data_IF_538537216710
#
_entry.id   IF_538537216710
#
_cell.length_a   1.000
_cell.length_b   1.000
_cell.length_c   1.000
_cell.angle_alpha   90.00
_cell.angle_beta   90.00
_cell.angle_gamma   90.00
#
_symmetry.space_group_name_H-M   'P 1'
#
loop_
_entity.id
_entity.type
_entity.pdbx_description
1 polymer ?
#
# COMPACT_ATOMS: atom_id res chain seq x y z
N UNK A 1 14.98 -19.41 -13.14
CA UNK A 1 14.63 -18.52 -13.97
C UNK A 1 15.73 -17.16 -13.54
N UNK A 2 16.11 -16.32 -14.00
CA UNK A 2 17.01 -15.36 -13.56
C UNK A 2 16.13 -13.80 -13.33
N UNK A 3 15.89 -13.17 -13.09
CA UNK A 3 15.59 -11.86 -12.68
C UNK A 3 16.94 -10.87 -12.20
N UNK A 4 16.33 -9.57 -13.17
CA UNK A 4 17.01 -8.15 -12.53
C UNK A 4 16.39 -7.80 -11.49
N UNK A 5 15.57 -8.00 -10.47
CA UNK A 5 15.31 -7.36 -9.20
C UNK A 5 14.28 -8.42 -8.75
N UNK A 6 14.36 -8.37 -7.71
CA UNK A 6 13.47 -9.75 -6.47
C UNK A 6 12.74 -8.46 -5.82
N UNK A 7 11.59 -8.61 -5.36
CA UNK A 7 10.69 -8.11 -4.25
C UNK A 7 9.85 -8.93 -3.27
N UNK A 8 10.55 -8.83 -2.34
CA UNK A 8 9.86 -9.57 -1.17
C UNK A 8 8.71 -9.06 -0.34
N UNK A 9 7.41 -9.30 -0.88
CA UNK A 9 6.45 -8.77 -0.65
C UNK A 9 5.72 -8.01 -1.41
N UNK A 10 4.70 -8.41 -1.43
CA UNK A 10 2.96 -7.56 -2.20
C UNK A 10 2.14 -6.84 -1.43
N UNK A 11 2.83 -6.27 -0.22
CA UNK A 11 2.23 -4.98 0.18
C UNK A 11 2.47 -3.61 -0.27
N UNK A 12 1.59 -2.53 -0.29
CA UNK A 12 2.20 -1.24 -0.68
C UNK A 12 3.23 -1.32 -1.32
N UNK A 13 4.43 -0.87 0.17
CA UNK A 13 5.80 -1.13 -0.48
C UNK A 13 6.59 -1.52 -1.88
N UNK A 14 5.82 -3.02 -1.93
CA UNK A 14 6.26 -4.10 -2.93
C UNK A 14 5.52 -3.52 -4.30
N UNK A 15 4.43 -3.35 -4.35
CA UNK A 15 3.60 -3.12 -5.54
C UNK A 15 4.05 -1.77 -5.85
N UNK A 16 3.89 -0.69 -5.09
CA UNK A 16 4.83 0.78 -5.65
C UNK A 16 6.35 0.58 -6.49
N UNK A 17 6.96 -0.15 -5.33
CA UNK A 17 8.59 -0.29 -6.18
C UNK A 17 8.01 -1.05 -7.42
N UNK A 18 7.12 -2.03 -7.73
CA UNK A 18 7.20 -3.14 -9.05
C UNK A 18 6.92 -1.80 -9.85
N UNK A 19 5.39 -1.43 -9.33
CA UNK A 19 5.06 0.13 -10.51
C UNK A 19 6.32 0.45 -11.30
N UNK A 20 7.29 1.78 -9.83
CA UNK A 20 8.33 2.35 -10.12
C UNK A 20 9.21 1.72 -11.08
N UNK A 21 9.57 0.54 -10.96
CA UNK A 21 10.66 0.19 -11.84
C UNK A 21 10.24 -0.23 -13.25
N UNK A 22 8.80 -0.89 -13.23
CA UNK A 22 8.18 -0.91 -14.67
C UNK A 22 7.70 0.36 -15.38
N UNK A 23 7.83 1.17 -14.83
CA UNK A 23 7.64 2.76 -15.50
C UNK A 23 8.84 3.52 -15.72
N UNK A 24 9.88 3.34 -14.95
CA UNK A 24 11.45 3.77 -15.56
C UNK A 24 12.13 2.87 -16.44
N UNK A 25 11.98 1.28 -16.42
CA UNK A 25 12.49 0.47 -17.57
C UNK A 25 11.84 -0.90 -17.18
N UNK A 26 11.17 -0.25 -18.33
CA UNK A 26 9.91 -1.67 -18.97
C UNK A 26 10.76 -3.08 -19.20
N UNK A 27 11.88 -3.11 -20.20
CA UNK A 27 12.59 -4.28 -19.84
C UNK A 27 13.43 -4.88 -18.73
N UNK A 28 13.21 -4.72 -17.73
CA UNK A 28 13.41 -4.88 -16.15
C UNK A 28 12.87 -6.49 -15.97
N UNK A 29 13.52 -7.31 -15.60
CA UNK A 29 12.82 -9.16 -15.46
C UNK A 29 12.63 -9.08 -13.89
N UNK A 30 11.28 -8.39 -13.78
CA UNK A 30 11.01 -8.21 -12.22
C UNK A 30 10.24 -9.59 -11.52
N UNK A 31 10.32 -10.17 -10.23
CA UNK A 31 9.88 -10.64 -9.40
C UNK A 31 9.07 -10.17 -8.19
N UNK A 32 7.99 -10.74 -8.04
CA UNK A 32 7.02 -10.44 -6.71
C UNK A 32 7.38 -11.99 -5.75
N UNK A 33 7.48 -11.96 -4.52
CA UNK A 33 6.97 -13.07 -4.14
C UNK A 33 6.43 -12.63 -2.35
N UNK A 34 5.02 -12.90 -2.49
CA UNK A 34 4.62 -12.94 -1.15
C UNK A 34 3.92 -14.29 -1.21
N UNK A 35 4.02 -14.51 0.21
CA UNK A 35 3.44 -15.40 0.92
C UNK A 35 1.62 -15.44 1.27
N UNK A 36 1.31 -14.63 0.86
CA UNK A 36 -0.21 -14.67 1.29
C UNK A 36 -0.63 -15.06 -0.91
N UNK A 37 -2.12 -14.88 -0.58
CA UNK A 37 -3.12 -15.20 -1.81
C UNK A 37 -2.96 -13.63 -2.30
N UNK A 38 -3.51 -14.24 -4.17
CA UNK A 38 -3.71 -13.08 -5.05
C UNK A 38 -4.60 -12.71 -4.46
N UNK A 39 -4.81 -11.33 -4.97
CA UNK A 39 -6.49 -10.41 -4.51
C UNK A 39 -7.87 -11.17 -4.69
N UNK A 40 -7.95 -11.70 -5.27
CA UNK A 40 -9.50 -12.28 -5.82
C UNK A 40 -9.39 -13.74 -4.50
N UNK A 41 -8.64 -13.95 -4.07
CA UNK A 41 -8.76 -15.40 -3.47
C UNK A 41 -8.72 -15.04 -1.59
N UNK A 42 -8.58 -13.66 -1.36
CA UNK A 42 -7.97 -12.91 -0.22
C UNK A 42 -9.49 -12.81 0.53
N UNK A 43 -10.29 -13.74 1.09
CA UNK A 43 -11.34 -14.22 1.90
C UNK A 43 -10.94 -14.10 3.10
N UNK A 44 -11.56 -13.67 4.35
CA UNK A 44 -11.42 -14.34 5.78
C UNK A 44 -12.57 -15.76 5.50
N UNK A 45 -12.30 -16.75 5.88
CA UNK A 45 -13.42 -17.55 6.53
C UNK A 45 -14.45 -17.66 7.65
N UNK A 46 -14.80 -16.48 8.46
CA UNK A 46 -15.23 -16.21 9.50
C UNK A 46 -16.32 -15.65 8.58
N UNK A 47 -17.27 -16.31 8.74
CA UNK A 47 -18.89 -16.47 7.97
C UNK A 47 -19.89 -15.55 9.28
N UNK A 48 -19.72 -15.76 10.20
CA UNK A 48 -20.32 -15.21 11.35
C UNK A 48 -21.93 -16.24 11.91
N UNK A 49 -22.00 -17.37 10.67
CA UNK A 49 -22.75 -18.28 11.00
C UNK A 49 -22.03 -19.61 11.92
N UNK A 50 -21.06 -20.53 10.59
CA UNK A 50 -20.24 -21.76 10.54
C UNK A 50 -19.07 -21.69 11.72
N UNK A 51 -18.51 -20.33 11.18
CA UNK A 51 -17.20 -20.08 11.42
C UNK A 51 -17.37 -18.68 12.01
N UNK A 52 -17.78 -18.93 13.53
CA UNK A 52 -18.03 -17.32 14.52
C UNK A 52 -16.57 -16.61 14.83
N UNK A 53 -15.58 -17.44 14.86
CA UNK A 53 -13.90 -16.79 15.71
C UNK A 53 -12.40 -17.28 14.39
N UNK A 54 -11.92 -16.72 15.32
CA UNK A 54 -10.68 -16.67 14.12
C UNK A 54 -10.07 -18.26 14.31
N UNK A 55 -9.69 -18.88 13.08
CA UNK A 55 -9.54 -19.87 12.97
C UNK A 55 -7.98 -20.39 12.59
N UNK A 56 -7.39 -19.18 13.47
CA UNK A 56 -5.80 -19.09 12.78
C UNK A 56 -4.83 -20.08 11.96
N UNK A 57 -5.86 -19.54 10.33
CA UNK A 57 -5.21 -19.87 9.10
C UNK A 57 -3.35 -19.65 8.91
N UNK A 58 -2.87 -20.31 8.58
CA UNK A 58 -1.61 -20.69 8.08
C UNK A 58 -0.94 -19.69 7.30
N UNK A 59 -1.73 -19.10 6.19
CA UNK A 59 -1.50 -17.57 5.99
C UNK A 59 -2.87 -16.51 5.91
N UNK A 60 -3.09 -15.67 6.90
CA UNK A 60 -4.05 -14.97 6.94
C UNK A 60 -4.18 -13.87 6.11
N UNK A 61 -6.00 -14.12 5.49
CA UNK A 61 -5.89 -13.54 4.07
C UNK A 61 -6.32 -12.30 4.54
N UNK A 62 -6.35 -11.57 5.82
CA UNK A 62 -6.62 -10.11 5.93
C UNK A 62 -5.29 -9.37 6.14
N UNK A 63 -4.07 -10.06 6.86
CA UNK A 63 -3.33 -9.74 6.97
C UNK A 63 -1.89 -9.70 5.54
N UNK A 64 -2.19 -10.87 5.01
CA UNK A 64 -0.70 -11.32 3.71
C UNK A 64 -1.89 -11.13 2.82
N UNK A 65 -1.12 -11.37 1.94
CA UNK A 65 -1.19 -11.18 0.17
C UNK A 65 -1.39 -10.12 -0.78
N UNK A 66 -1.76 -9.91 -1.99
CA UNK A 66 -1.45 -8.88 -2.80
C UNK A 66 -2.71 -7.69 -1.69
N UNK A 67 -1.86 -6.58 -1.62
CA UNK A 67 -2.42 -4.84 -0.89
C UNK A 67 -1.85 -5.16 0.37
N UNK A 68 -1.50 -6.32 0.90
CA UNK A 68 -1.03 -6.38 2.19
C UNK A 68 -2.29 -6.11 3.59
N UNK A 69 -2.19 -6.01 4.59
CA UNK A 69 -2.85 -5.49 5.37
C UNK A 69 -3.51 -4.12 5.17
N UNK A 70 -3.20 -3.54 3.95
CA UNK A 70 -4.00 -2.29 3.67
C UNK A 70 -5.32 -2.89 2.96
N UNK A 71 -5.18 -3.77 2.07
CA UNK A 71 -6.14 -4.14 1.41
C UNK A 71 -7.90 -4.30 1.63
N UNK A 72 -8.26 -4.30 3.18
CA UNK A 72 -8.95 -4.27 3.84
C UNK A 72 -9.26 -3.52 4.73
N UNK A 73 -8.40 -2.71 4.42
CA UNK A 73 -8.81 -1.01 5.37
C UNK A 73 -9.92 0.00 5.08
N UNK A 74 -9.91 0.32 5.64
CA UNK A 74 -11.16 1.89 5.43
C UNK A 74 -10.31 3.28 4.07
N UNK A 75 -8.87 2.57 3.31
CA UNK A 75 -8.39 3.34 2.67
C UNK A 75 -8.29 5.08 3.10
N UNK A 76 -8.17 4.86 4.48
CA UNK A 76 -7.87 6.69 4.07
C UNK A 76 -6.34 6.66 4.40
N UNK A 77 -5.71 7.47 3.35
CA UNK A 77 -4.43 7.90 3.11
C UNK A 77 -3.91 9.39 3.96
N UNK A 78 -2.93 9.34 4.41
CA UNK A 78 -2.46 10.49 5.44
C UNK A 78 -1.52 11.46 4.67
N UNK A 79 -1.74 12.68 4.18
CA UNK A 79 -0.42 12.91 3.79
C UNK A 79 -0.37 14.23 4.35
N UNK A 80 0.41 14.04 5.47
CA UNK A 80 1.10 14.77 6.58
C UNK A 80 2.37 14.69 7.08
N UNK A 81 3.03 15.10 7.56
CA UNK A 81 4.18 15.01 8.78
C UNK A 81 4.55 14.85 10.03
N UNK A 82 2.65 15.58 10.35
CA UNK A 82 2.07 15.90 11.48
C UNK A 82 2.34 14.27 12.65
N UNK A 83 2.07 12.75 11.87
CA UNK A 83 1.48 12.15 12.58
C UNK A 83 1.84 10.60 11.06
N UNK A 84 1.71 9.19 11.70
CA UNK A 84 2.00 8.32 10.60
C UNK A 84 2.91 7.84 10.06
N UNK A 85 4.49 8.02 11.05
CA UNK A 85 5.54 8.05 10.55
C UNK A 85 6.76 9.02 10.21
N UNK A 86 7.81 8.50 10.04
CA UNK A 86 8.83 9.35 10.35
C UNK A 86 10.03 9.82 8.45
N UNK A 87 9.25 9.14 7.56
CA UNK A 87 9.58 9.50 6.43
C UNK A 87 10.30 10.70 6.00
N UNK A 88 9.89 11.91 6.53
CA UNK A 88 10.49 13.27 6.91
C UNK A 88 12.30 13.39 7.20
N UNK A 89 12.24 12.84 8.07
CA UNK A 89 13.76 12.04 8.81
C UNK A 89 14.61 11.65 7.89
N UNK A 90 14.17 11.12 6.85
CA UNK A 90 15.36 10.61 6.06
C UNK A 90 15.27 11.04 4.70
N UNK A 91 14.01 11.98 4.14
CA UNK A 91 14.00 12.45 2.81
C UNK A 91 13.56 13.90 2.95
N UNK A 92 13.96 14.58 4.12
CA UNK A 92 13.13 16.11 4.57
C UNK A 92 11.65 15.95 3.96
N UNK A 93 11.31 16.88 4.97
CA UNK A 93 9.61 17.28 5.06
C UNK A 93 8.84 17.68 3.69
N UNK A 94 9.20 18.79 2.79
CA UNK A 94 9.11 18.60 1.55
C UNK A 94 8.69 17.39 0.29
N UNK A 95 10.26 16.92 0.63
CA UNK A 95 10.06 15.57 -0.25
C UNK A 95 9.08 14.85 -0.06
N UNK A 96 8.70 14.23 1.95
CA UNK A 96 8.14 13.26 2.41
C UNK A 96 6.50 13.84 1.67
N UNK A 97 6.31 14.93 2.11
CA UNK A 97 5.00 15.36 1.41
C UNK A 97 4.89 15.26 0.20
N UNK A 98 5.35 15.55 -0.41
CA UNK A 98 5.26 15.59 -2.48
C UNK A 98 5.53 14.02 -3.06
N UNK A 99 6.10 13.06 -2.16
CA UNK A 99 5.71 11.64 -2.08
C UNK A 99 4.46 10.99 -1.81
N UNK A 100 4.00 11.68 -0.68
CA UNK A 100 2.44 11.15 -0.45
C UNK A 100 1.38 11.78 -1.48
N UNK A 101 2.04 12.44 -2.15
CA UNK A 101 0.98 13.50 -2.85
C UNK A 101 1.09 12.54 -4.39
N UNK A 102 2.36 12.23 -4.67
CA UNK A 102 2.41 11.63 -5.97
C UNK A 102 1.54 9.85 -5.45
N UNK A 103 1.80 9.58 -4.67
CA UNK A 103 1.18 8.07 -3.94
C UNK A 103 -0.23 8.52 -4.26
N UNK A 104 -0.98 9.79 -4.20
CA UNK A 104 -2.10 10.12 -4.04
C UNK A 104 -2.36 10.04 -5.20
N UNK A 105 -2.09 10.38 -6.45
CA UNK A 105 -2.22 10.92 -7.91
C UNK A 105 -2.36 9.38 -8.47
N UNK A 106 -1.39 8.38 -8.10
CA UNK A 106 -1.32 7.09 -8.68
C UNK A 106 -2.91 6.37 -8.06
N UNK A 107 -2.89 6.24 -6.78
CA UNK A 107 -4.86 6.10 -6.53
C UNK A 107 -5.47 6.60 -7.24
N UNK A 108 -5.64 8.15 -7.83
CA UNK A 108 -6.38 8.60 -8.42
C UNK A 108 -6.88 8.10 -9.84
N UNK A 109 -5.93 7.72 -10.54
CA UNK A 109 -5.08 7.23 -11.45
C UNK A 109 -6.12 5.84 -11.76
N UNK A 110 -5.66 5.40 -10.70
CA UNK A 110 -5.81 3.77 -10.81
C UNK A 110 -7.44 3.43 -9.72
N UNK A 111 -7.88 4.70 -9.90
CA UNK A 111 -9.48 4.29 -9.42
C UNK A 111 -10.41 5.18 -8.34
N UNK A 112 -9.41 5.88 -7.83
CA UNK A 112 -9.85 6.90 -6.72
C UNK A 112 -10.24 8.27 -7.37
N UNK A 113 -10.75 8.45 -8.28
CA UNK A 113 -11.12 9.35 -8.99
C UNK A 113 -11.89 10.24 -8.32
N UNK A 114 -12.70 11.39 -8.18
CA UNK A 114 -13.74 11.90 -7.51
C UNK A 114 -13.89 11.71 -6.26
N UNK A 115 -13.16 10.94 -5.34
CA UNK A 115 -13.02 11.28 -4.16
C UNK A 115 -12.26 12.14 -3.46
N UNK A 116 -13.03 12.33 -2.27
CA UNK A 116 -12.77 14.19 -1.81
C UNK A 116 -11.43 14.20 -0.79
N UNK A 117 -10.49 15.10 -1.12
CA UNK A 117 -9.56 14.97 -0.32
C UNK A 117 -10.09 16.32 0.83
N UNK A 118 -9.91 15.91 2.22
CA UNK A 118 -10.04 16.56 3.20
C UNK A 118 -9.17 17.05 4.25
N UNK A 119 -9.01 18.60 4.34
CA UNK A 119 -8.14 19.53 4.77
C UNK A 119 -8.02 19.79 6.22
N UNK A 120 -7.29 19.71 7.26
CA UNK A 120 -7.43 20.93 8.03
C UNK A 120 -6.50 22.60 7.51
N UNK A 121 -5.96 22.70 6.74
CA UNK A 121 -5.51 23.65 5.89
C UNK A 121 -6.50 24.71 5.55
N UNK A 122 -5.92 26.22 5.99
CA UNK A 122 -7.28 27.23 5.68
C UNK A 122 -8.48 27.08 6.47
N UNK A 123 -8.31 26.21 7.20
CA UNK A 123 -10.44 26.46 8.02
C UNK A 123 -9.85 27.25 9.60
N UNK A 124 -11.30 27.67 9.91
CA UNK A 124 -10.83 28.52 10.78
C UNK A 124 -10.85 27.80 12.42
N UNK A 125 -10.77 25.85 12.31
CA UNK A 125 -10.75 25.47 13.31
C UNK A 125 -9.51 25.52 14.08
N UNK A 126 -8.40 25.52 13.82
CA UNK A 126 -7.31 26.08 14.03
C UNK A 126 -7.18 27.22 15.33
N UNK A 127 -7.52 28.66 14.80
CA UNK A 127 -8.05 29.24 15.43
C UNK A 127 -9.22 29.00 16.78
N UNK A 128 -10.08 28.15 16.68
CA UNK A 128 -10.79 27.68 17.78
C UNK A 128 -10.31 26.79 19.11
N UNK A 129 -9.34 26.05 18.36
CA UNK A 129 -8.30 25.13 18.94
C UNK A 129 -7.45 25.33 19.88
N UNK A 130 -6.69 26.72 19.52
CA UNK A 130 -5.91 27.36 20.11
C UNK A 130 -6.44 28.20 21.08
N UNK A 131 -7.68 28.74 21.10
CA UNK A 131 -8.80 29.66 21.97
C UNK A 131 -9.32 28.03 22.90
N UNK A 132 -9.34 27.63 22.91
CA UNK A 132 -9.28 26.20 23.90
C UNK A 132 -8.14 25.69 24.24
N UNK A 133 -6.82 26.48 23.75
CA UNK A 133 -5.79 25.20 24.33
C UNK A 133 -5.22 24.12 23.76
N UNK A 134 -6.34 23.56 22.31
CA UNK A 134 -5.62 22.62 21.77
C UNK A 134 -5.17 23.02 20.77
N UNK A 135 -4.00 22.09 20.22
CA UNK A 135 -3.08 21.90 18.61
C UNK A 135 -3.75 21.43 17.74
N UNK A 136 -4.52 22.04 16.39
CA UNK A 136 -5.03 20.91 15.30
C UNK A 136 -3.28 20.62 14.84
N UNK A 137 -3.04 19.52 13.86
CA UNK A 137 -2.42 19.03 13.41
C UNK A 137 -2.71 19.33 11.83
N UNK A 138 -1.81 19.87 10.97
CA UNK A 138 -1.81 20.40 9.84
C UNK A 138 -1.71 19.13 9.06
N UNK A 139 -3.02 18.58 7.99
CA UNK A 139 -3.20 16.98 7.44
C UNK A 139 -4.05 17.54 6.43
N UNK A 140 -3.48 16.46 5.32
CA UNK A 140 -4.76 16.18 4.22
C UNK A 140 -5.40 15.12 4.36
N UNK A 141 -6.20 14.31 4.25
CA UNK A 141 -6.67 12.97 4.16
C UNK A 141 -7.69 12.59 2.99
N UNK A 142 -7.22 11.51 2.18
CA UNK A 142 -8.24 11.11 1.11
C UNK A 142 -8.83 9.79 1.59
N UNK A 143 -9.85 9.78 2.23
CA UNK A 143 -11.07 8.51 2.49
C UNK A 143 -11.32 7.89 1.17
N UNK A 144 -10.73 6.70 0.37
CA UNK A 144 -10.99 5.77 -0.60
C UNK A 144 -12.46 5.28 -0.13
N UNK A 145 -12.19 4.59 1.30
CA UNK A 145 -13.61 3.60 1.42
C UNK A 145 -12.57 2.49 1.32
N UNK A 146 -13.31 0.95 2.07
CA UNK A 146 -13.20 0.20 1.58
C UNK A 146 -13.15 -0.94 -0.12
N UNK A 147 -14.31 -0.35 -0.60
CA UNK A 147 -14.46 -0.58 -1.91
C UNK A 147 -13.80 -0.10 -3.14
N UNK A 148 -13.59 1.20 -3.03
CA UNK A 148 -12.62 1.83 -4.09
C UNK A 148 -10.90 1.30 -3.67
N UNK A 149 -11.00 1.28 -2.81
CA UNK A 149 -9.35 0.63 -2.06
C UNK A 149 -9.38 -0.65 -2.69
N UNK A 150 -10.17 -1.66 -2.76
CA UNK A 150 -10.06 -2.59 -3.14
C UNK A 150 -10.16 -2.54 -4.75
N UNK A 151 -10.70 -1.60 -5.71
CA UNK A 151 -10.44 -1.10 -7.02
C UNK A 151 -9.14 -0.40 -7.90
N UNK A 152 -8.51 0.17 -6.52
CA UNK A 152 -7.46 0.80 -6.96
C UNK A 152 -6.47 -0.63 -7.00
N UNK A 153 -6.47 -1.34 -5.68
CA UNK A 153 -5.81 -2.42 -6.01
C UNK A 153 -5.84 -3.67 -7.23
N UNK A 154 -6.96 -3.87 -7.72
CA UNK A 154 -7.47 -4.73 -9.00
C UNK A 154 -6.84 -3.62 -10.07
N UNK A 155 -6.99 -2.82 -10.16
CA UNK A 155 -6.57 -1.78 -11.17
C UNK A 155 -4.59 -1.76 -11.18
N UNK A 156 -4.28 -1.90 -10.29
CA UNK A 156 -2.65 -1.79 -9.96
C UNK A 156 -2.28 -3.42 -10.24
N UNK A 157 -2.71 -4.31 -10.06
CA UNK A 157 -2.55 -5.86 -10.18
C UNK A 157 -2.83 -5.52 -11.90
N UNK A 158 -3.83 -5.31 -12.27
CA UNK A 158 -4.16 -5.50 -13.61
C UNK A 158 -2.88 -4.58 -14.90
N UNK A 159 -2.05 -3.79 -14.19
CA UNK A 159 -1.43 -3.12 -14.84
C UNK A 159 -0.15 -3.82 -14.80
N UNK A 160 0.27 -4.51 -13.78
CA UNK A 160 1.34 -4.85 -13.33
C UNK A 160 1.51 -6.47 -13.55
N UNK A 161 0.10 -7.34 -14.11
CA UNK A 161 0.09 -8.62 -14.14
C UNK A 161 1.34 -9.30 -14.94
N UNK A 162 0.69 -8.44 -16.09
CA UNK A 162 1.37 -8.76 -17.75
C UNK A 162 3.14 -8.25 -17.63
N UNK A 163 3.69 -7.62 -16.79
CA UNK A 163 4.96 -7.17 -16.53
C UNK A 163 5.92 -7.25 -15.85
N UNK A 164 5.23 -7.95 -14.53
CA UNK A 164 6.00 -8.25 -13.28
C UNK A 164 5.20 -9.96 -13.19
N UNK A 165 6.42 -10.61 -12.89
CA UNK A 165 5.64 -12.00 -11.79
C UNK A 165 6.00 -12.14 -10.93
N UNK A 166 4.44 -12.27 -10.70
CA UNK A 166 4.12 -12.81 -9.29
C UNK A 166 3.62 -13.96 -8.52
N UNK A 167 4.87 -14.30 -7.45
CA UNK A 167 4.80 -15.86 -6.90
C UNK A 167 4.06 -15.81 -5.56
N UNK A 168 2.28 -15.75 -5.84
CA UNK A 168 1.89 -15.89 -4.34
C UNK A 168 1.65 -17.27 -3.52
N UNK A 169 1.75 -17.42 -2.69
CA UNK A 169 1.35 -18.58 -1.81
C UNK A 169 2.77 -19.07 -1.29
N UNK A 170 3.91 -17.96 -1.77
CA UNK A 170 5.11 -18.80 -1.97
C UNK A 170 6.27 -17.30 -0.39
N UNK A 171 6.12 -17.72 0.47
CA UNK A 171 6.92 -17.41 1.63
C UNK A 171 8.28 -17.32 1.62
N UNK A 172 9.11 -16.58 1.54
CA UNK A 172 10.89 -16.52 1.49
C UNK A 172 10.96 -16.62 2.56
N UNK A 173 11.71 -17.82 2.83
CA UNK A 173 12.67 -18.17 4.18
C UNK A 173 13.70 -17.75 4.11
N UNK A 174 14.50 -17.29 3.38
CA UNK A 174 16.17 -17.21 3.19
C UNK A 174 16.70 -16.68 1.96
N UNK A 175 17.65 -15.81 2.22
CA UNK A 175 18.21 -14.51 1.28
C UNK A 175 19.56 -15.22 1.09
N UNK A 176 20.31 -15.73 0.45
CA UNK A 176 21.52 -15.55 0.76
C UNK A 176 22.60 -14.89 -0.74
N UNK A 177 23.13 -14.40 -0.38
CA UNK A 177 24.34 -13.80 -1.42
C UNK A 177 25.06 -14.61 -2.13
N UNK A 178 24.94 -14.94 -3.61
CA UNK A 178 25.89 -15.97 -4.61
C UNK A 178 26.32 -15.28 -5.14
N UNK A 179 27.83 -15.34 -5.43
CA UNK A 179 28.84 -14.28 -5.88
C UNK A 179 27.84 -12.99 -6.30
N UNK A 180 27.68 -11.75 -7.28
CA UNK A 180 27.19 -10.36 -7.47
C UNK A 180 25.95 -10.25 -7.26
N UNK A 181 25.30 -11.48 -6.84
CA UNK A 181 23.60 -11.32 -7.12
C UNK A 181 22.67 -12.24 -5.86
N UNK A 182 21.71 -12.27 -5.80
CA UNK A 182 20.81 -13.17 -4.24
C UNK A 182 19.85 -14.09 -5.06
N UNK A 183 20.16 -15.52 -4.01
CA UNK A 183 19.52 -16.61 -4.25
C UNK A 183 18.39 -16.73 -2.83
#
# INVERSE_FOLDING_TARGET
MKYDVIIIGAGPGGIFSAYELVQQNPDLKIAVFESGHPLEKRYCPIDGDKIKSCINCKSCSIMSGFGGAGAFSDGKYNITNAFGGTLYEYIGKSQAIDLMKYVDDINMKFGGEGTKLYSTAGTSFKKICMQNKLNLLDASVRHLGTDINFIVLENLYAELKDKVTFYFDTPVKTVETVGDGYR
#
